data_IF_724495865608
#
_entry.id   IF_724495865608
#
_cell.length_a   1.000
_cell.length_b   1.000
_cell.length_c   1.000
_cell.angle_alpha   90.00
_cell.angle_beta   90.00
_cell.angle_gamma   90.00
#
_symmetry.space_group_name_H-M   'P 1'
#
loop_
_entity.id
_entity.type
_entity.pdbx_description
1 polymer ?
#
# COMPACT_ATOMS: atom_id res chain seq x y z
N UNK A 1 10.29 -24.59 45.52
CA UNK A 1 10.60 -23.01 45.20
C UNK A 1 9.60 -22.98 43.82
N UNK A 2 8.54 -21.85 44.08
CA UNK A 2 8.07 -21.70 42.84
C UNK A 2 8.28 -20.37 42.26
N UNK A 3 9.14 -20.20 40.98
CA UNK A 3 9.42 -19.06 40.62
C UNK A 3 8.46 -18.43 39.75
N UNK A 4 8.02 -17.14 40.69
CA UNK A 4 7.23 -15.96 39.62
C UNK A 4 7.91 -15.77 38.56
N UNK A 5 7.25 -16.08 37.25
CA UNK A 5 7.94 -15.59 36.24
C UNK A 5 7.79 -13.82 36.16
N UNK A 6 9.00 -13.61 35.70
CA UNK A 6 8.64 -11.81 35.51
C UNK A 6 7.42 -10.87 35.15
N UNK A 7 6.76 -10.10 35.60
CA UNK A 7 5.52 -9.48 35.04
C UNK A 7 5.50 -8.94 34.11
N UNK A 8 6.56 -9.01 33.12
CA UNK A 8 6.92 -8.16 31.89
C UNK A 8 6.48 -8.87 30.44
N UNK A 9 5.89 -9.93 30.82
CA UNK A 9 5.17 -10.48 29.48
C UNK A 9 3.05 -10.56 29.70
N UNK A 10 2.67 -10.11 30.70
CA UNK A 10 0.91 -10.57 31.35
C UNK A 10 0.69 -9.37 30.51
N UNK A 11 0.28 -9.32 29.22
CA UNK A 11 -0.76 -8.57 28.40
C UNK A 11 -1.84 -8.36 29.28
N UNK A 12 -1.86 -6.89 29.31
CA UNK A 12 -3.11 -6.53 29.92
C UNK A 12 -4.70 -7.25 29.33
N UNK A 13 -5.40 -8.07 30.78
CA UNK A 13 -6.73 -8.86 30.20
C UNK A 13 -7.69 -7.75 29.26
N UNK A 14 -7.24 -6.74 28.55
CA UNK A 14 -8.24 -6.11 27.99
C UNK A 14 -8.18 -5.72 26.30
N UNK A 15 -7.11 -6.35 25.60
CA UNK A 15 -6.97 -6.50 24.60
C UNK A 15 -8.37 -7.02 24.31
N UNK A 16 -9.22 -6.53 23.44
CA UNK A 16 -10.47 -7.03 22.36
C UNK A 16 -9.74 -7.93 20.80
N UNK A 17 -8.41 -7.63 20.66
CA UNK A 17 -8.39 -8.49 19.60
C UNK A 17 -7.01 -9.03 20.46
N UNK A 18 -7.00 -10.58 20.05
CA UNK A 18 -6.38 -11.56 20.33
C UNK A 18 -4.65 -11.51 19.42
N UNK A 19 -3.89 -12.47 19.93
CA UNK A 19 -2.76 -12.64 19.64
C UNK A 19 -2.55 -12.91 17.92
N UNK A 20 -3.54 -14.13 17.45
CA UNK A 20 -3.43 -14.45 16.41
C UNK A 20 -4.21 -13.86 15.71
N UNK A 21 -5.00 -13.30 16.12
CA UNK A 21 -5.54 -11.59 15.04
C UNK A 21 -5.16 -10.88 14.75
N UNK A 22 -4.36 -10.28 15.89
CA UNK A 22 -2.81 -9.68 15.67
C UNK A 22 -2.07 -9.74 14.22
N UNK A 23 -1.54 -10.85 14.68
CA UNK A 23 -0.53 -11.40 13.70
C UNK A 23 -1.06 -11.97 12.34
N UNK A 24 -2.38 -12.12 11.97
CA UNK A 24 -2.88 -12.12 10.82
C UNK A 24 -3.58 -10.75 10.20
N UNK A 25 -3.82 -9.83 10.67
CA UNK A 25 -3.54 -8.29 10.53
C UNK A 25 -2.57 -7.98 10.05
N UNK A 26 -1.40 -8.18 10.48
CA UNK A 26 0.08 -7.54 9.96
C UNK A 26 0.59 -8.77 8.69
N UNK A 27 0.02 -9.92 8.72
CA UNK A 27 0.31 -10.35 7.53
C UNK A 27 0.00 -9.88 6.42
N UNK A 28 -1.54 -10.06 6.75
CA UNK A 28 -2.18 -8.69 5.20
C UNK A 28 -1.83 -7.48 4.98
N UNK A 29 -1.10 -6.69 6.19
CA UNK A 29 -0.63 -5.53 6.07
C UNK A 29 0.34 -5.69 4.74
N UNK A 30 1.53 -6.75 5.19
CA UNK A 30 2.54 -6.87 4.34
C UNK A 30 2.18 -7.46 3.04
N UNK A 31 1.20 -8.45 2.89
CA UNK A 31 0.94 -8.86 1.76
C UNK A 31 0.79 -7.74 0.53
N UNK A 32 -0.58 -7.03 1.11
CA UNK A 32 -1.27 -5.68 0.80
C UNK A 32 0.40 -4.50 0.26
N UNK A 33 0.90 -4.26 1.09
CA UNK A 33 2.16 -3.76 0.61
C UNK A 33 2.61 -4.15 -0.42
N UNK A 34 3.47 -5.36 -0.24
CA UNK A 34 3.95 -6.43 -1.44
C UNK A 34 3.33 -6.39 -2.58
N UNK A 35 2.21 -6.32 -2.46
CA UNK A 35 1.09 -6.48 -4.07
C UNK A 35 1.01 -4.87 -4.55
N UNK A 36 1.92 -3.76 -3.58
CA UNK A 36 1.97 -2.05 -4.25
C UNK A 36 0.25 -1.61 -3.76
N UNK A 37 -0.32 -2.17 -3.02
CA UNK A 37 -1.78 -1.73 -2.94
C UNK A 37 -1.73 -1.66 -0.93
N UNK A 38 -0.73 -0.91 -0.13
CA UNK A 38 -0.90 -0.62 1.24
C UNK A 38 -2.27 -0.28 1.87
N UNK A 39 -2.29 -0.44 2.78
CA UNK A 39 -3.74 -0.12 3.29
C UNK A 39 -3.46 0.82 4.33
N UNK A 40 -4.68 2.01 3.57
CA UNK A 40 -4.76 3.10 4.70
C UNK A 40 -4.74 2.96 6.12
N UNK A 41 -4.89 3.88 6.88
CA UNK A 41 -4.88 3.42 8.46
C UNK A 41 -6.46 2.80 8.80
N UNK A 42 -7.43 3.94 8.14
CA UNK A 42 -8.68 3.60 7.97
C UNK A 42 -9.05 2.22 7.87
N UNK A 43 -8.61 1.45 6.86
CA UNK A 43 -8.50 0.37 6.08
C UNK A 43 -8.23 -0.85 7.31
N UNK A 44 -7.06 -0.48 7.87
CA UNK A 44 -6.84 -1.08 9.46
C UNK A 44 -7.72 -1.21 9.99
N UNK A 45 -8.37 -0.39 10.83
CA UNK A 45 -9.48 -0.39 11.44
C UNK A 45 -10.38 -1.15 11.16
N UNK A 46 -11.15 -0.71 9.80
CA UNK A 46 -11.86 -1.28 8.89
C UNK A 46 -11.40 -3.18 9.15
N UNK A 47 -10.63 -3.91 8.59
CA UNK A 47 -10.46 -4.74 9.00
C UNK A 47 -10.58 -5.36 10.44
N UNK A 48 -9.77 -5.10 11.69
CA UNK A 48 -10.01 -4.90 12.77
C UNK A 48 -11.60 -5.23 13.48
N UNK A 49 -12.25 -4.13 12.77
CA UNK A 49 -13.47 -4.50 13.22
C UNK A 49 -14.17 -5.65 12.42
N UNK A 50 -13.99 -6.04 11.23
CA UNK A 50 -14.65 -7.14 10.61
C UNK A 50 -14.62 -8.20 11.21
N UNK A 51 -12.95 -8.26 12.04
CA UNK A 51 -12.64 -9.69 12.55
C UNK A 51 -13.78 -9.61 14.03
N UNK A 52 -13.87 -7.90 14.70
CA UNK A 52 -14.36 -7.92 15.53
C UNK A 52 -16.21 -8.85 15.40
N UNK A 53 -16.51 -8.19 14.56
CA UNK A 53 -18.00 -8.28 14.16
C UNK A 53 -18.40 -9.68 13.94
N UNK A 54 -17.50 -10.24 13.52
CA UNK A 54 -17.56 -12.41 13.51
C UNK A 54 -17.95 -12.57 14.44
N UNK A 55 -17.23 -12.05 15.52
CA UNK A 55 -17.22 -12.15 17.24
C UNK A 55 -18.19 -12.01 17.79
N UNK A 56 -19.12 -11.08 17.01
CA UNK A 56 -19.71 -10.17 17.43
C UNK A 56 -19.54 -9.05 19.14
N UNK A 57 -18.67 -9.06 19.00
CA UNK A 57 -17.64 -7.78 19.69
C UNK A 57 -17.65 -6.60 19.50
N UNK A 58 -17.21 -5.86 20.22
CA UNK A 58 -17.15 -4.34 20.41
C UNK A 58 -16.62 -3.78 19.38
N UNK A 59 -16.33 -2.79 18.31
CA UNK A 59 -15.63 -2.32 18.20
C UNK A 59 -14.54 -1.73 18.96
N UNK A 60 -13.29 -1.68 18.00
CA UNK A 60 -12.11 -0.67 17.80
C UNK A 60 -12.26 0.58 18.37
N UNK A 61 -11.45 1.29 19.25
CA UNK A 61 -11.32 2.38 19.47
C UNK A 61 -10.86 3.73 18.25
N UNK A 62 -11.32 5.06 18.34
CA UNK A 62 -10.58 5.45 16.89
C UNK A 62 -9.45 5.86 17.12
N UNK A 63 -8.71 5.88 17.69
CA UNK A 63 -7.00 5.56 18.22
C UNK A 63 -6.32 4.44 18.02
N UNK A 64 -7.23 3.05 18.14
CA UNK A 64 -6.60 2.06 17.89
C UNK A 64 -5.79 1.44 16.81
N UNK A 65 -5.84 2.09 15.40
CA UNK A 65 -5.08 1.73 14.18
C UNK A 65 -3.62 2.39 14.27
N UNK A 66 -3.88 3.28 15.06
CA UNK A 66 -2.56 4.32 14.94
C UNK A 66 -1.58 3.76 16.31
N UNK A 67 -2.31 3.00 17.60
CA UNK A 67 -1.35 2.28 18.34
C UNK A 67 -0.98 1.16 17.66
N UNK A 68 -2.00 0.36 17.32
CA UNK A 68 -1.71 -0.53 16.33
C UNK A 68 -0.11 -0.26 15.91
N UNK A 69 0.02 -0.08 14.85
CA UNK A 69 1.30 0.39 13.98
C UNK A 69 2.20 1.01 14.58
N UNK A 70 2.27 1.57 15.66
CA UNK A 70 3.03 2.16 16.89
C UNK A 70 3.98 0.93 17.77
N UNK A 71 3.07 -0.15 18.03
CA UNK A 71 3.14 -1.15 18.76
C UNK A 71 4.08 -2.28 18.12
N UNK A 72 4.09 -1.92 16.71
CA UNK A 72 4.73 -3.38 16.12
C UNK A 72 6.16 -2.67 14.99
N UNK A 73 7.26 -3.08 15.25
CA UNK A 73 8.22 -2.34 15.06
C UNK A 73 8.44 -2.97 13.31
N UNK A 74 7.67 -3.67 12.96
CA UNK A 74 7.44 -4.36 11.15
C UNK A 74 7.01 -3.18 10.66
N UNK A 75 6.11 -2.68 11.23
CA UNK A 75 5.23 -1.23 10.52
C UNK A 75 5.42 0.10 10.68
N UNK A 76 5.30 0.70 9.93
CA UNK A 76 5.27 2.10 9.34
C UNK A 76 4.19 2.44 8.71
N UNK A 77 3.75 4.01 9.34
CA UNK A 77 2.77 4.57 8.30
C UNK A 77 3.69 5.55 7.78
N UNK A 78 3.39 5.65 6.65
CA UNK A 78 4.13 6.31 5.91
C UNK A 78 3.17 7.13 4.43
N UNK A 79 3.61 8.47 4.21
CA UNK A 79 2.97 8.93 3.00
C UNK A 79 3.14 8.63 1.68
N UNK A 80 2.06 7.56 0.93
CA UNK A 80 2.11 7.15 -0.33
C UNK A 80 2.17 8.61 -1.31
N UNK A 81 2.96 9.44 -1.99
CA UNK A 81 3.26 10.15 -2.79
C UNK A 81 3.40 9.66 -4.28
N UNK A 82 2.18 8.57 -4.68
CA UNK A 82 2.68 8.03 -6.11
C UNK A 82 2.41 9.17 -7.09
N UNK A 83 2.85 10.11 -7.04
CA UNK A 83 3.49 11.09 -7.96
C UNK A 83 4.65 10.10 -8.61
N UNK A 84 4.30 9.50 -9.78
CA UNK A 84 5.57 9.11 -10.44
C UNK A 84 6.39 9.99 -10.90
N UNK A 85 7.39 10.81 -10.10
CA UNK A 85 8.31 11.95 -9.52
C UNK A 85 9.25 11.88 -11.36
N UNK A 86 9.34 10.48 -11.67
CA UNK A 86 10.39 9.97 -12.56
C UNK A 86 9.65 10.06 -14.25
N UNK A 87 8.12 10.21 -14.41
CA UNK A 87 7.91 10.28 -15.36
C UNK A 87 7.47 11.95 -15.34
N UNK A 88 7.04 12.87 -14.66
CA UNK A 88 6.84 14.19 -13.85
C UNK A 88 7.97 14.55 -14.55
N UNK A 89 9.34 14.22 -13.71
CA UNK A 89 10.78 15.02 -14.60
C UNK A 89 11.10 14.37 -15.81
N UNK A 90 10.37 13.00 -16.92
CA UNK A 90 10.73 12.96 -18.02
C UNK A 90 9.46 13.87 -18.97
N UNK A 91 8.61 14.73 -18.08
CA UNK A 91 7.54 15.04 -18.87
C UNK A 91 8.13 16.93 -19.62
N UNK A 92 9.39 16.77 -19.44
CA UNK A 92 10.31 17.76 -20.23
C UNK A 92 9.96 17.97 -22.51
N UNK A 93 8.94 19.05 -21.83
CA UNK A 93 8.37 19.77 -23.55
C UNK A 93 9.61 19.06 -24.87
N UNK A 94 11.19 19.09 -24.58
CA UNK A 94 12.26 19.02 -25.69
C UNK A 94 12.55 17.44 -25.34
N UNK A 95 12.58 17.08 -24.43
CA UNK A 95 12.69 15.31 -23.98
C UNK A 95 12.10 14.87 -25.12
N UNK A 96 10.66 14.91 -24.86
CA UNK A 96 9.33 14.53 -25.69
C UNK A 96 9.24 14.87 -27.35
N UNK A 97 9.10 16.09 -27.31
CA UNK A 97 9.62 15.95 -29.12
C UNK A 97 10.18 15.75 -29.81
N UNK A 98 11.72 15.34 -29.21
CA UNK A 98 12.34 14.31 -29.80
C UNK A 98 12.40 12.89 -29.62
N UNK A 99 11.52 12.17 -28.54
CA UNK A 99 11.27 11.07 -28.82
C UNK A 99 9.87 11.05 -29.74
N UNK A 100 9.39 12.15 -30.17
CA UNK A 100 8.14 11.50 -30.96
C UNK A 100 8.76 12.10 -32.70
N UNK A 101 9.63 13.06 -32.80
CA UNK A 101 10.33 12.74 -33.98
C UNK A 101 10.78 11.64 -34.20
N UNK A 102 11.69 10.76 -32.99
CA UNK A 102 12.33 9.99 -33.54
C UNK A 102 11.67 8.53 -33.72
N UNK A 103 9.97 8.19 -33.26
CA UNK A 103 8.84 7.81 -33.35
C UNK A 103 8.83 7.94 -35.13
N UNK A 104 8.20 9.01 -35.08
CA UNK A 104 8.00 9.67 -36.51
C UNK A 104 8.54 9.52 -37.97
N UNK A 105 10.16 9.52 -37.60
CA UNK A 105 11.30 9.15 -38.59
C UNK A 105 11.31 8.06 -38.46
N UNK A 106 10.99 6.62 -37.38
CA UNK A 106 11.08 5.44 -37.59
C UNK A 106 9.91 4.88 -38.69
N UNK A 107 8.55 5.19 -38.39
CA UNK A 107 7.08 5.17 -39.04
C UNK A 107 7.38 5.63 -40.57
N UNK A 108 8.09 6.61 -41.10
CA UNK A 108 8.26 6.77 -41.88
C UNK A 108 9.65 6.00 -42.78
N UNK A 109 10.34 5.45 -42.03
CA UNK A 109 11.31 4.64 -42.77
C UNK A 109 10.63 3.22 -42.99
N UNK A 110 9.71 2.40 -41.88
CA UNK A 110 9.18 1.29 -42.34
C UNK A 110 8.06 1.19 -42.70
N UNK A 111 7.20 2.17 -43.45
CA UNK A 111 6.37 2.99 -43.78
C UNK A 111 4.96 2.20 -42.64
N UNK A 112 5.23 1.77 -41.68
CA UNK A 112 4.32 1.71 -40.89
C UNK A 112 3.17 2.84 -40.39
N UNK A 113 1.97 2.18 -41.34
CA UNK A 113 0.52 2.78 -41.18
C UNK A 113 -0.05 2.92 -40.19
N UNK A 114 -0.77 3.96 -40.00
CA UNK A 114 -1.17 5.10 -38.48
C UNK A 114 -2.16 3.99 -37.92
N UNK A 115 -2.98 3.20 -38.46
CA UNK A 115 -3.45 1.64 -38.29
C UNK A 115 -3.21 0.56 -37.62
N UNK A 116 -1.61 0.86 -37.95
CA UNK A 116 -0.88 -0.55 -36.92
C UNK A 116 0.10 0.14 -36.09
N UNK A 117 -0.73 1.12 -35.26
CA UNK A 117 -0.27 1.72 -34.32
C UNK A 117 -1.16 1.54 -32.79
N UNK A 118 -2.25 1.48 -33.28
CA UNK A 118 -3.60 1.13 -32.43
C UNK A 118 -3.80 0.12 -31.33
N UNK A 119 -2.86 -0.63 -31.27
CA UNK A 119 -3.12 -1.78 -30.39
C UNK A 119 -2.43 -2.32 -29.44
N UNK A 120 -2.27 -1.08 -28.39
CA UNK A 120 -1.86 -1.41 -26.58
C UNK A 120 -2.26 -0.30 -25.83
N UNK A 121 -3.66 -0.47 -25.55
CA UNK A 121 -4.42 -0.39 -24.55
C UNK A 121 -5.21 -1.46 -24.26
N UNK A 122 -5.29 -2.40 -24.15
CA UNK A 122 -5.58 -3.76 -23.90
C UNK A 122 -5.36 -4.26 -22.34
N UNK A 123 -4.10 -3.82 -21.97
CA UNK A 123 -3.20 -4.24 -20.66
C UNK A 123 -3.92 -3.19 -20.08
N UNK A 124 -4.13 -2.57 -19.29
CA UNK A 124 -4.86 -1.39 -18.47
C UNK A 124 -3.96 -1.59 -17.17
N UNK A 125 -3.00 -1.18 -17.23
CA UNK A 125 -2.20 -1.09 -16.01
C UNK A 125 -2.40 0.37 -15.76
N UNK A 126 -2.82 0.27 -14.34
CA UNK A 126 -3.56 1.33 -13.78
C UNK A 126 -2.36 2.68 -13.61
N UNK A 127 -2.40 3.28 -14.76
CA UNK A 127 -1.59 4.44 -14.66
C UNK A 127 -2.35 6.11 -14.55
N UNK A 128 -1.80 6.14 -13.25
CA UNK A 128 -2.51 7.46 -12.85
C UNK A 128 -3.13 8.03 -11.66
N UNK A 129 -3.44 7.05 -10.72
CA UNK A 129 -3.56 6.80 -9.42
C UNK A 129 -2.98 8.19 -8.41
N UNK A 130 -2.73 9.68 -8.08
CA UNK A 130 -2.21 10.16 -7.80
C UNK A 130 -3.23 10.45 -6.36
N UNK A 131 -2.99 9.52 -5.54
CA UNK A 131 -3.34 9.73 -4.36
C UNK A 131 -2.67 10.33 -3.02
N UNK A 132 -2.36 10.99 -2.70
CA UNK A 132 -1.45 11.10 -1.60
C UNK A 132 -2.69 10.50 -0.02
N UNK A 133 -1.91 9.63 0.40
CA UNK A 133 -2.63 9.07 1.45
C UNK A 133 -1.87 8.54 2.14
N UNK A 134 -2.08 8.46 3.59
CA UNK A 134 -1.04 8.53 4.91
C UNK A 134 -1.74 6.48 4.59
N UNK A 135 -0.88 5.81 4.66
CA UNK A 135 -0.97 4.18 4.12
C UNK A 135 0.20 3.52 5.42
N UNK A 136 -0.28 2.13 5.72
CA UNK A 136 0.66 1.03 6.57
C UNK A 136 1.43 -0.14 5.30
N UNK A 137 2.88 0.59 5.73
CA UNK A 137 3.77 -0.32 4.91
C UNK A 137 4.80 -1.20 5.69
N UNK A 138 5.16 -1.79 5.12
CA UNK A 138 6.64 -2.72 6.11
C UNK A 138 7.56 -1.34 6.34
N UNK A 139 8.31 -1.59 7.77
CA UNK A 139 9.43 -0.90 7.54
C UNK A 139 10.34 -1.19 6.83
N UNK A 140 10.92 -1.99 6.05
CA UNK A 140 11.92 -2.53 5.18
C UNK A 140 11.36 -1.81 3.97
N UNK A 141 10.56 -1.56 3.52
CA UNK A 141 10.44 -0.51 2.44
C UNK A 141 11.04 1.07 1.92
#
# INVERSE_FOLDING_TARGET
>A
MDGLTPHTETRANCYKITQLEEEVIIEYILDMDRRGFPPKIKGVEDMANYILESRSAKKVGKLWAHRFVKRHTELKICFNCTCNFQRALCEDSKFLEEWFRLVSNIQAKYCILDCDFYNFDETGFITGIISVAMVVTDVER
#
